data_IF_345320196007
#
_entry.id   IF_345320196007
#
_cell.length_a   1.000
_cell.length_b   1.000
_cell.length_c   1.000
_cell.angle_alpha   90.00
_cell.angle_beta   90.00
_cell.angle_gamma   90.00
#
_symmetry.space_group_name_H-M   'P 1'
#
loop_
_entity.id
_entity.type
_entity.pdbx_description
1 polymer ?
#
# COMPACT_ATOMS: atom_id res chain seq x y z
N UNK A 1 40.96 -46.66 -13.97
CA UNK A 1 39.98 -45.34 -14.19
C UNK A 1 40.78 -44.11 -12.94
N UNK A 2 41.31 -43.55 -13.74
CA UNK A 2 42.18 -41.93 -13.26
C UNK A 2 41.24 -41.31 -12.12
N UNK A 3 41.31 -41.27 -11.17
CA UNK A 3 40.36 -40.01 -10.12
C UNK A 3 41.46 -39.44 -10.17
N UNK A 4 41.53 -38.20 -11.11
CA UNK A 4 41.86 -36.94 -11.17
C UNK A 4 40.96 -35.65 -10.34
N UNK A 5 41.83 -35.45 -9.06
CA UNK A 5 41.43 -34.67 -7.97
C UNK A 5 40.55 -33.17 -9.04
N UNK A 6 38.96 -33.51 -8.78
CA UNK A 6 38.71 -31.88 -9.50
C UNK A 6 39.24 -30.84 -8.74
N UNK A 7 39.98 -29.76 -9.49
CA UNK A 7 40.27 -28.68 -8.86
C UNK A 7 39.58 -27.78 -7.57
N UNK A 8 39.77 -27.78 -6.78
CA UNK A 8 39.00 -26.95 -5.74
C UNK A 8 39.01 -25.44 -5.81
N UNK A 9 37.60 -25.04 -6.31
CA UNK A 9 37.25 -23.65 -5.96
C UNK A 9 38.17 -23.39 -5.31
N UNK A 10 38.99 -21.99 -5.42
CA UNK A 10 39.29 -21.02 -3.90
C UNK A 10 38.37 -20.28 -3.78
N UNK A 11 38.13 -20.74 -2.28
CA UNK A 11 37.32 -20.77 -1.41
C UNK A 11 37.25 -18.76 -0.89
N UNK A 12 38.25 -18.20 -1.74
CA UNK A 12 38.47 -16.43 -1.82
C UNK A 12 37.80 -15.90 -2.97
N UNK A 13 36.61 -16.51 -4.02
CA UNK A 13 35.85 -15.52 -4.99
C UNK A 13 34.99 -14.94 -4.36
N UNK A 14 35.18 -14.02 -3.52
CA UNK A 14 34.53 -12.82 -3.27
C UNK A 14 34.06 -11.96 -4.51
N UNK A 15 32.86 -12.11 -5.76
CA UNK A 15 32.48 -11.48 -6.97
C UNK A 15 32.42 -9.92 -6.11
N UNK A 16 32.51 -9.43 -6.99
CA UNK A 16 32.88 -7.55 -6.69
C UNK A 16 30.91 -7.41 -6.34
N UNK A 17 30.79 -6.90 -4.94
CA UNK A 17 29.45 -6.29 -4.93
C UNK A 17 28.85 -5.69 -6.35
N UNK A 18 27.60 -5.68 -6.40
CA UNK A 18 26.85 -5.17 -7.49
C UNK A 18 26.73 -3.73 -7.61
N UNK A 19 26.94 -3.21 -8.79
CA UNK A 19 27.25 -1.89 -8.96
C UNK A 19 25.93 -1.08 -8.38
N UNK A 20 26.05 -0.50 -7.29
CA UNK A 20 24.43 0.19 -6.70
C UNK A 20 24.11 1.38 -7.82
N UNK A 21 23.43 1.57 -8.63
CA UNK A 21 22.94 2.47 -9.77
C UNK A 21 22.21 3.46 -8.21
N UNK A 22 22.58 4.41 -8.34
CA UNK A 22 22.45 5.62 -8.14
C UNK A 22 20.74 6.70 -8.71
N UNK A 23 19.46 7.02 -8.43
CA UNK A 23 18.71 7.59 -9.07
C UNK A 23 17.99 8.53 -8.71
N UNK A 24 17.81 9.96 -9.36
CA UNK A 24 17.06 10.55 -8.16
C UNK A 24 15.50 10.76 -8.99
N UNK A 25 14.25 10.80 -7.89
CA UNK A 25 13.40 10.73 -8.17
C UNK A 25 12.74 12.60 -8.29
N UNK A 26 12.64 12.76 -9.60
CA UNK A 26 11.99 13.91 -9.55
C UNK A 26 10.48 14.81 -9.91
N UNK A 27 9.81 13.50 -10.22
CA UNK A 27 8.80 13.10 -10.45
C UNK A 27 8.02 12.08 -10.38
N UNK A 28 6.78 12.35 -9.51
CA UNK A 28 6.20 11.45 -9.17
C UNK A 28 4.38 11.36 -10.06
N UNK A 29 4.16 10.28 -10.77
CA UNK A 29 2.73 10.71 -11.59
C UNK A 29 1.69 10.46 -10.37
N UNK A 30 0.90 11.78 -10.44
CA UNK A 30 -0.44 11.78 -9.68
C UNK A 30 -1.64 10.41 -9.61
N UNK A 31 -1.95 10.11 -11.10
CA UNK A 31 -2.76 9.22 -10.93
C UNK A 31 -2.04 8.04 -10.79
N UNK A 32 -0.65 7.20 -10.94
CA UNK A 32 -0.38 5.96 -10.08
C UNK A 32 -0.39 6.11 -8.92
N UNK A 33 0.09 7.46 -8.16
CA UNK A 33 0.08 7.48 -6.77
C UNK A 33 -1.24 7.62 -6.36
N UNK A 34 -2.25 8.20 -6.86
CA UNK A 34 -3.60 7.82 -6.18
C UNK A 34 -4.09 6.68 -6.62
N UNK A 35 -4.42 5.99 -7.40
CA UNK A 35 -4.12 4.99 -7.79
C UNK A 35 -4.00 3.60 -6.83
N UNK A 36 -2.30 3.46 -6.59
CA UNK A 36 -1.52 3.34 -5.64
C UNK A 36 -2.49 2.98 -3.82
N UNK A 37 -2.86 4.08 -3.43
CA UNK A 37 -3.21 4.41 -2.51
C UNK A 37 -4.79 4.18 -2.23
N UNK A 38 -5.72 4.25 -3.37
CA UNK A 38 -7.46 4.50 -3.87
C UNK A 38 -6.97 2.60 -3.34
N UNK A 39 -6.51 2.09 -3.79
CA UNK A 39 -6.29 0.40 -3.93
C UNK A 39 -6.11 -0.13 -2.63
N UNK A 40 -5.34 0.67 -2.01
CA UNK A 40 -4.80 0.33 -0.58
C UNK A 40 -5.64 0.73 0.92
N UNK A 41 -6.46 1.93 0.81
CA UNK A 41 -7.17 2.45 1.39
C UNK A 41 -8.37 1.74 1.48
N UNK A 42 -8.42 1.25 0.13
CA UNK A 42 -10.16 0.86 -0.27
C UNK A 42 -9.95 -0.77 -0.24
N UNK A 43 -8.83 -1.32 -0.06
CA UNK A 43 -8.95 -2.94 0.22
C UNK A 43 -8.58 -3.13 1.32
N UNK A 44 -8.44 -2.00 2.29
CA UNK A 44 -8.31 -2.09 4.01
C UNK A 44 -9.31 -2.14 4.77
N UNK A 45 -9.73 -0.74 4.01
CA UNK A 45 -11.11 -0.87 4.15
C UNK A 45 -12.32 -2.07 4.02
N UNK A 46 -12.23 -2.64 2.53
CA UNK A 46 -13.23 -3.83 2.43
C UNK A 46 -13.06 -4.81 2.85
N UNK A 47 -12.11 -4.78 4.07
CA UNK A 47 -11.90 -5.95 5.00
C UNK A 47 -12.31 -5.51 6.53
N UNK A 48 -12.41 -4.61 6.65
CA UNK A 48 -12.19 -3.64 8.25
C UNK A 48 -14.29 -3.86 8.28
N UNK A 49 -14.72 -3.06 7.44
CA UNK A 49 -15.82 -2.58 7.01
C UNK A 49 -17.14 -3.71 7.45
N UNK A 50 -17.03 -4.70 6.87
CA UNK A 50 -17.60 -5.92 6.78
C UNK A 50 -17.34 -6.44 8.41
N UNK A 51 -16.22 -7.00 8.61
CA UNK A 51 -15.77 -6.95 10.30
C UNK A 51 -16.48 -6.23 11.14
N UNK A 52 -16.22 -4.65 11.18
CA UNK A 52 -17.17 -4.12 12.35
C UNK A 52 -18.36 -4.17 12.31
N UNK A 53 -18.92 -4.01 10.90
CA UNK A 53 -20.50 -3.94 11.02
C UNK A 53 -21.00 -5.63 11.47
N UNK A 54 -20.36 -6.96 11.27
CA UNK A 54 -20.64 -7.72 12.21
C UNK A 54 -20.60 -7.99 13.59
N UNK A 55 -19.39 -7.11 13.95
CA UNK A 55 -19.40 -7.26 15.67
C UNK A 55 -20.28 -5.87 16.26
N UNK A 56 -20.46 -5.11 15.29
CA UNK A 56 -21.50 -4.13 16.26
C UNK A 56 -23.19 -4.73 16.10
N UNK A 57 -23.34 -5.33 14.68
CA UNK A 57 -24.93 -6.16 14.82
C UNK A 57 -24.77 -7.26 16.04
N UNK A 58 -23.80 -8.07 16.20
CA UNK A 58 -24.01 -9.53 17.41
C UNK A 58 -24.14 -8.47 18.97
N UNK A 59 -23.44 -7.48 18.94
CA UNK A 59 -23.12 -6.75 20.10
C UNK A 59 -24.74 -5.98 20.40
N UNK A 60 -25.44 -5.45 19.13
CA UNK A 60 -26.99 -4.63 19.37
C UNK A 60 -27.68 -5.68 19.43
N UNK A 61 -27.78 -6.72 19.32
CA UNK A 61 -28.54 -8.46 19.41
C UNK A 61 -28.99 -8.56 20.69
N UNK A 62 -27.37 -8.94 21.46
CA UNK A 62 -27.09 -9.11 22.92
C UNK A 62 -27.79 -8.28 23.64
N UNK A 63 -27.92 -7.02 23.41
CA UNK A 63 -28.63 -5.62 24.36
C UNK A 63 -29.69 -5.40 24.27
N UNK A 64 -30.68 -6.02 23.40
CA UNK A 64 -31.84 -5.97 23.35
C UNK A 64 -32.17 -4.46 22.59
N UNK A 65 -31.39 -3.94 21.64
CA UNK A 65 -31.77 -2.64 21.69
C UNK A 65 -33.13 -2.90 19.98
N UNK A 66 -33.22 -2.34 19.41
CA UNK A 66 -34.53 -2.19 18.53
C UNK A 66 -33.62 -2.27 16.80
N UNK A 67 -33.33 -2.96 16.79
CA UNK A 67 -31.80 -2.98 15.48
C UNK A 67 -32.92 -2.63 14.29
N UNK A 68 -34.61 -2.59 14.22
CA UNK A 68 -34.60 -3.08 12.68
C UNK A 68 -33.83 -1.92 11.53
N UNK A 69 -34.12 -0.09 12.07
CA UNK A 69 -33.70 0.44 11.13
C UNK A 69 -31.92 0.53 11.23
N UNK A 70 -31.39 0.25 12.34
CA UNK A 70 -29.88 0.69 12.75
C UNK A 70 -29.22 -0.55 11.58
N UNK A 71 -29.22 -1.57 11.29
CA UNK A 71 -29.05 -2.81 10.65
C UNK A 71 -28.89 -2.46 8.83
N UNK A 72 -29.85 -2.00 8.60
CA UNK A 72 -30.22 -1.51 6.81
C UNK A 72 -29.14 -0.65 6.68
N UNK A 73 -29.40 0.69 7.80
CA UNK A 73 -28.37 2.13 7.54
C UNK A 73 -26.60 1.23 7.64
N UNK A 74 -26.63 0.11 8.59
CA UNK A 74 -25.19 -0.07 8.87
C UNK A 74 -24.89 -0.97 7.50
N UNK A 75 -25.53 -1.93 7.00
CA UNK A 75 -25.35 -3.06 5.85
C UNK A 75 -25.00 -1.99 4.74
N UNK A 76 -25.53 -0.83 4.74
CA UNK A 76 -25.30 0.16 3.69
C UNK A 76 -23.92 0.87 3.66
N UNK A 77 -23.72 1.10 4.70
CA UNK A 77 -22.26 1.78 5.09
C UNK A 77 -21.56 1.22 4.77
N UNK A 78 -21.43 -0.44 5.36
CA UNK A 78 -20.24 -1.51 4.64
C UNK A 78 -19.91 -1.96 4.08
N UNK A 79 -20.75 -1.27 2.84
CA UNK A 79 -20.77 -1.22 1.09
C UNK A 79 -20.12 -0.32 1.07
N UNK A 80 -20.17 0.90 1.30
CA UNK A 80 -20.05 2.39 0.87
C UNK A 80 -18.62 2.47 0.96
N UNK A 81 -18.80 2.44 2.75
CA UNK A 81 -17.22 2.96 3.40
C UNK A 81 -16.03 2.81 2.27
N UNK A 82 -15.78 1.33 1.93
CA UNK A 82 -14.65 0.66 1.23
C UNK A 82 -14.62 1.69 -0.62
N UNK A 83 -15.39 2.05 -0.76
CA UNK A 83 -15.42 3.22 -1.99
C UNK A 83 -14.80 4.67 -1.64
N UNK A 84 -15.36 4.90 -0.32
CA UNK A 84 -15.46 6.39 0.38
C UNK A 84 -13.91 6.26 0.33
N UNK A 85 -13.68 5.21 1.28
CA UNK A 85 -11.90 5.49 1.67
C UNK A 85 -11.33 4.99 0.60
N UNK A 86 -11.40 4.21 -0.47
CA UNK A 86 -10.94 4.20 -1.89
C UNK A 86 -10.46 5.81 -2.37
N UNK A 87 -11.76 6.50 -2.73
CA UNK A 87 -11.96 8.07 -3.27
C UNK A 87 -10.62 8.68 -2.57
N UNK A 88 -11.03 8.58 -0.97
CA UNK A 88 -9.96 9.47 -0.13
C UNK A 88 -8.20 9.01 -0.56
N UNK A 89 -8.36 8.02 -0.26
CA UNK A 89 -6.61 7.55 -0.78
C UNK A 89 -6.49 8.22 -2.00
N UNK A 90 -7.27 7.90 -3.13
CA UNK A 90 -6.99 8.70 -4.40
C UNK A 90 -6.49 9.72 -4.21
N UNK A 91 -7.74 10.65 -3.60
CA UNK A 91 -7.31 12.44 -3.94
C UNK A 91 -6.11 12.47 -2.60
N UNK A 92 -6.39 11.99 -1.33
CA UNK A 92 -4.98 12.52 -0.53
C UNK A 92 -3.22 12.03 -1.49
N UNK A 93 -3.37 10.58 -2.14
CA UNK A 93 -2.26 10.37 -2.90
C UNK A 93 -2.15 11.64 -4.44
N UNK A 94 -3.14 11.41 -4.83
CA UNK A 94 -2.97 12.68 -6.20
C UNK A 94 -2.41 13.98 -5.78
N UNK A 95 -3.00 14.36 -4.49
CA UNK A 95 -2.65 15.36 -4.35
C UNK A 95 -1.25 15.19 -4.00
N UNK A 96 -0.44 14.61 -3.08
CA UNK A 96 0.58 14.39 -2.08
C UNK A 96 1.74 13.98 -3.50
N UNK A 97 1.26 13.66 -4.76
CA UNK A 97 2.20 13.51 -5.62
C UNK A 97 2.82 15.04 -6.13
N UNK A 98 1.20 15.72 -6.73
CA UNK A 98 1.04 16.80 -7.06
C UNK A 98 2.06 17.82 -5.83
N UNK A 99 1.86 17.65 -4.76
CA UNK A 99 2.53 18.32 -4.03
C UNK A 99 3.97 18.14 -4.05
N UNK A 100 4.71 16.71 -4.27
CA UNK A 100 5.77 16.30 -4.09
C UNK A 100 6.26 16.67 -5.42
N UNK A 101 5.84 16.84 -6.75
CA UNK A 101 6.74 17.48 -7.74
C UNK A 101 6.88 19.29 -7.61
N UNK A 102 5.63 19.90 -6.69
CA UNK A 102 6.00 21.23 -6.73
C UNK A 102 7.10 21.73 -5.80
N UNK A 103 7.20 20.91 -5.15
CA UNK A 103 8.43 20.76 -4.14
C UNK A 103 10.06 20.24 -4.83
N UNK A 104 9.86 19.71 -5.37
CA UNK A 104 10.99 19.06 -6.19
C UNK A 104 11.81 20.27 -6.96
N UNK A 105 11.06 21.16 -7.65
CA UNK A 105 11.57 22.40 -8.63
C UNK A 105 12.40 23.21 -7.40
N UNK A 106 12.36 23.24 -5.98
CA UNK A 106 13.38 23.78 -5.21
C UNK A 106 14.23 23.00 -4.13
N UNK A 107 13.79 21.60 -4.11
CA UNK A 107 14.71 20.37 -3.63
C UNK A 107 15.63 19.79 -4.19
N UNK A 108 15.44 20.01 -5.33
CA UNK A 108 15.78 18.97 -6.35
C UNK A 108 15.49 17.42 -6.54
N UNK A 109 14.74 17.01 -6.09
CA UNK A 109 14.20 15.81 -6.01
C UNK A 109 14.94 14.73 -5.00
N UNK A 110 14.55 13.59 -4.25
CA UNK A 110 14.91 12.77 -3.68
C UNK A 110 15.83 11.46 -4.27
N UNK A 111 17.17 11.19 -3.79
CA UNK A 111 17.85 10.55 -4.27
C UNK A 111 17.68 8.71 -3.73
N UNK A 112 17.63 7.95 -4.49
CA UNK A 112 17.40 6.40 -3.98
C UNK A 112 18.87 6.04 -4.88
N UNK A 113 19.10 4.94 -3.84
CA UNK A 113 19.89 3.54 -4.17
C UNK A 113 19.44 2.31 -4.69
N UNK A 114 19.24 1.95 -5.75
CA UNK A 114 18.81 0.56 -6.19
C UNK A 114 19.67 -0.43 -6.07
N UNK A 115 19.07 -1.45 -5.93
CA UNK A 115 20.13 -2.79 -6.20
C UNK A 115 19.90 -3.59 -7.22
#
# INVERSE_FOLDING_TARGET
MSSDPVPSVPSSFNPPAAPRIKRRLKRVDPLSAGTTLALLYGTISLIVAPLLFIMTSAAAHSSGAHVGGGLAIGAWFAVAIPFLYGLIGFLTGAVGAALYNFLTRWTGGIEIELE
#
